data_IF_104515680310
#
_entry.id   IF_104515680310
#
_cell.length_a   1.000
_cell.length_b   1.000
_cell.length_c   1.000
_cell.angle_alpha   90.00
_cell.angle_beta   90.00
_cell.angle_gamma   90.00
#
_symmetry.space_group_name_H-M   'P 1'
#
loop_
_entity.id
_entity.type
_entity.pdbx_description
1 polymer ?
#
# COMPACT_ATOMS: atom_id res chain seq x y z
N UNK A 1 16.15 30.32 -15.27
CA UNK A 1 14.38 30.77 -15.98
C UNK A 1 13.80 28.78 -15.29
N UNK A 2 12.69 29.49 -14.57
CA UNK A 2 12.27 27.97 -13.94
C UNK A 2 12.07 27.00 -14.21
N UNK A 3 12.81 25.86 -13.67
CA UNK A 3 12.91 24.80 -13.87
C UNK A 3 12.17 23.77 -12.66
N UNK A 4 10.52 24.12 -12.90
CA UNK A 4 10.24 22.82 -12.45
C UNK A 4 10.28 22.02 -12.56
N UNK A 5 11.47 20.87 -12.58
CA UNK A 5 11.64 19.21 -12.18
C UNK A 5 9.98 18.93 -11.76
N UNK A 6 8.76 18.29 -12.19
CA UNK A 6 8.22 17.29 -12.02
C UNK A 6 8.71 16.39 -11.65
N UNK A 7 9.50 16.21 -10.18
CA UNK A 7 9.98 14.49 -9.76
C UNK A 7 8.57 14.24 -9.63
N UNK A 8 7.88 12.87 -10.27
CA UNK A 8 7.27 12.24 -10.17
C UNK A 8 7.89 11.20 -8.89
N UNK A 9 8.48 11.32 -7.77
CA UNK A 9 8.45 10.51 -7.12
C UNK A 9 7.47 9.65 -6.21
N UNK A 10 7.64 8.57 -7.49
CA UNK A 10 7.23 7.31 -6.65
C UNK A 10 7.01 7.29 -5.00
N UNK A 11 7.08 7.66 -4.35
CA UNK A 11 6.70 6.62 -2.98
C UNK A 11 5.48 7.99 -2.11
N UNK A 12 4.67 7.56 -2.81
CA UNK A 12 3.06 7.85 -1.88
C UNK A 12 3.02 7.88 -0.64
N UNK A 13 3.51 6.86 0.25
CA UNK A 13 3.76 7.52 1.61
C UNK A 13 4.41 9.07 2.37
N UNK A 14 5.71 9.46 1.58
CA UNK A 14 6.16 10.39 1.85
C UNK A 14 5.50 11.96 1.49
N UNK A 15 5.11 11.93 0.21
CA UNK A 15 4.13 12.95 -0.49
C UNK A 15 3.14 13.02 0.22
N UNK A 16 2.20 12.13 0.65
CA UNK A 16 0.58 11.74 1.13
C UNK A 16 0.80 12.81 2.18
N UNK A 17 1.83 13.28 2.97
CA UNK A 17 1.50 13.51 4.55
C UNK A 17 2.19 15.09 4.40
N UNK A 18 3.62 15.12 3.60
CA UNK A 18 4.06 16.08 3.96
C UNK A 18 3.67 17.54 2.88
N UNK A 19 2.70 17.21 2.05
CA UNK A 19 2.78 18.24 1.07
C UNK A 19 2.04 19.33 1.43
N UNK A 20 0.82 18.78 2.56
CA UNK A 20 -0.50 19.78 2.56
C UNK A 20 -0.43 19.36 4.44
N UNK A 21 0.26 18.63 4.92
CA UNK A 21 0.16 18.77 6.55
C UNK A 21 0.47 20.15 7.19
N UNK A 22 -0.55 20.61 8.11
CA UNK A 22 -0.49 21.61 8.84
C UNK A 22 0.51 21.57 9.93
N UNK A 23 1.45 22.48 9.93
CA UNK A 23 2.55 22.56 11.06
C UNK A 23 1.76 23.02 12.42
N UNK A 24 1.40 22.27 13.37
CA UNK A 24 1.13 22.48 14.70
C UNK A 24 2.18 23.27 15.57
N UNK A 25 3.40 22.64 15.70
CA UNK A 25 4.31 23.23 15.90
C UNK A 25 5.51 23.23 15.87
N UNK A 26 6.68 24.31 15.88
CA UNK A 26 8.10 24.05 15.40
C UNK A 26 8.97 25.02 16.27
N UNK A 27 9.66 24.19 17.09
CA UNK A 27 10.78 25.18 17.65
C UNK A 27 11.88 24.20 18.36
N UNK A 28 13.15 25.14 18.45
CA UNK A 28 14.21 24.28 18.57
C UNK A 28 14.82 23.09 18.12
N UNK A 29 14.49 22.79 17.23
CA UNK A 29 14.66 21.87 16.39
C UNK A 29 13.85 20.43 16.75
N UNK A 30 12.53 21.05 17.18
CA UNK A 30 11.22 19.65 17.43
C UNK A 30 10.30 20.26 16.56
N UNK A 31 9.47 19.63 15.91
CA UNK A 31 8.47 19.75 14.91
C UNK A 31 7.60 18.74 15.50
N UNK A 32 6.26 19.16 15.53
CA UNK A 32 4.80 18.37 14.83
C UNK A 32 4.36 18.96 13.72
N UNK A 33 3.50 17.71 13.21
CA UNK A 33 3.15 18.13 11.72
C UNK A 33 1.58 17.16 12.05
N UNK A 34 0.46 17.99 11.60
CA UNK A 34 -0.83 17.04 11.85
C UNK A 34 -1.35 17.08 10.30
N UNK A 35 -1.71 15.70 9.72
CA UNK A 35 -2.30 15.17 8.29
C UNK A 35 -3.05 15.13 8.37
N UNK A 36 -3.37 14.34 6.98
CA UNK A 36 -4.48 12.92 7.15
C UNK A 36 -5.01 13.10 6.02
N UNK A 37 -6.59 12.53 5.71
CA UNK A 37 -7.37 13.34 4.75
C UNK A 37 -9.30 13.25 5.32
N UNK A 38 -9.85 13.42 4.34
CA UNK A 38 -11.41 13.42 4.53
C UNK A 38 -11.61 12.45 3.07
N UNK A 39 -11.64 11.21 2.49
CA UNK A 39 -12.12 11.12 1.37
C UNK A 39 -13.32 10.54 1.37
N UNK A 40 -14.55 11.05 0.63
CA UNK A 40 -15.57 10.68 0.25
C UNK A 40 -15.54 9.79 -1.15
N UNK A 41 -16.06 8.49 -0.64
CA UNK A 41 -15.98 7.24 -1.86
C UNK A 41 -17.35 6.56 -1.55
N UNK A 42 -17.75 6.68 -3.32
CA UNK A 42 -19.33 5.74 -3.81
C UNK A 42 -18.39 4.73 -4.42
N UNK A 43 -18.54 3.65 -4.28
CA UNK A 43 -18.51 2.47 -5.15
C UNK A 43 -19.68 1.43 -5.59
N UNK A 44 -19.88 1.42 -6.71
CA UNK A 44 -20.93 0.78 -7.09
C UNK A 44 -21.08 -0.55 -7.98
N UNK A 45 -21.07 -1.75 -8.15
CA UNK A 45 -21.36 -3.08 -8.38
C UNK A 45 -22.48 -3.44 -8.90
N UNK A 46 -23.09 -4.17 -10.17
CA UNK A 46 -24.29 -4.41 -10.79
C UNK A 46 -25.36 -2.98 -10.11
N UNK A 47 -24.93 -1.80 -10.05
CA UNK A 47 -26.14 -0.86 -9.86
C UNK A 47 -26.04 -0.95 -8.43
N UNK A 48 -25.87 -1.39 -7.83
CA UNK A 48 -25.74 -1.42 -6.23
C UNK A 48 -24.60 -0.83 -5.53
N UNK A 49 -25.00 0.56 -4.70
CA UNK A 49 -23.77 1.85 -4.12
C UNK A 49 -23.27 0.95 -2.74
N UNK A 50 -22.52 1.22 -2.40
CA UNK A 50 -22.03 1.15 -1.11
C UNK A 50 -21.11 2.24 -0.72
N UNK A 51 -21.20 2.63 0.24
CA UNK A 51 -19.96 4.01 0.84
C UNK A 51 -19.16 3.08 1.30
N UNK A 52 -17.90 3.51 0.68
CA UNK A 52 -16.61 3.00 1.45
C UNK A 52 -15.69 4.55 1.98
N UNK A 53 -16.32 5.88 2.37
CA UNK A 53 -16.03 7.11 2.87
C UNK A 53 -15.04 6.52 3.77
N UNK A 54 -13.68 7.32 4.53
CA UNK A 54 -13.03 7.20 5.13
C UNK A 54 -12.07 8.61 5.71
N UNK A 55 -11.64 8.34 6.69
CA UNK A 55 -10.86 9.43 7.03
C UNK A 55 -10.09 8.82 7.69
N UNK A 56 -8.80 9.68 7.48
CA UNK A 56 -7.26 9.69 8.60
C UNK A 56 -6.96 10.78 9.54
N UNK A 57 -6.17 10.64 10.38
CA UNK A 57 -5.49 11.67 10.87
C UNK A 57 -4.29 11.14 11.43
N UNK A 58 -3.11 11.64 11.04
CA UNK A 58 -2.10 11.51 11.50
C UNK A 58 -0.97 12.64 11.75
N UNK A 59 -0.18 11.78 12.85
CA UNK A 59 0.77 13.19 13.77
C UNK A 59 2.15 12.36 13.52
N UNK A 60 3.07 13.74 12.91
CA UNK A 60 4.73 13.59 12.89
C UNK A 60 5.42 14.41 13.64
N UNK A 61 6.44 13.63 14.44
CA UNK A 61 6.34 14.16 15.66
C UNK A 61 8.02 14.28 15.07
N UNK A 62 9.38 14.93 15.02
CA UNK A 62 10.24 14.67 15.02
C UNK A 62 11.18 16.17 15.93
N UNK A 63 12.68 15.32 16.48
CA UNK A 63 13.27 16.00 17.53
C UNK A 63 15.06 16.26 16.54
N UNK A 64 14.85 17.10 16.35
CA UNK A 64 16.65 17.43 15.96
C UNK A 64 17.68 16.97 17.34
N UNK A 65 18.55 15.62 17.20
CA UNK A 65 19.33 15.52 18.31
C UNK A 65 20.89 16.05 18.06
N UNK A 66 20.89 16.07 16.81
CA UNK A 66 23.01 17.23 16.42
C UNK A 66 22.02 16.99 14.52
N UNK A 67 23.36 17.15 14.21
CA UNK A 67 23.85 17.01 12.92
C UNK A 67 23.33 15.77 12.41
N UNK A 68 22.96 15.31 11.44
CA UNK A 68 22.98 14.01 10.98
C UNK A 68 22.20 13.26 11.30
N UNK A 69 21.72 13.35 13.30
CA UNK A 69 21.24 12.61 14.10
C UNK A 69 19.71 13.24 14.61
N UNK A 70 18.58 12.15 14.02
CA UNK A 70 17.35 12.71 14.45
C UNK A 70 16.32 11.76 15.18
N UNK A 71 15.16 12.11 16.27
CA UNK A 71 14.72 10.75 16.47
C UNK A 71 13.13 11.25 15.87
N UNK A 72 12.26 10.26 15.68
CA UNK A 72 10.87 10.29 15.37
C UNK A 72 10.17 9.71 16.11
N UNK A 73 8.44 9.78 16.08
CA UNK A 73 7.66 9.34 16.40
C UNK A 73 6.58 9.58 14.91
N UNK A 74 5.48 8.50 15.27
CA UNK A 74 4.53 8.64 14.12
C UNK A 74 3.05 7.72 14.55
N UNK A 75 2.18 8.26 14.49
CA UNK A 75 0.82 7.63 14.33
C UNK A 75 0.44 8.55 13.03
N UNK A 76 -0.83 7.36 12.86
CA UNK A 76 -1.81 7.18 11.95
C UNK A 76 -2.90 6.45 11.98
N UNK A 77 -4.45 6.94 12.02
CA UNK A 77 -5.52 6.24 12.40
C UNK A 77 -6.55 6.59 11.13
N UNK A 78 -6.74 5.30 10.86
CA UNK A 78 -8.28 5.72 10.08
C UNK A 78 -9.57 5.07 10.28
N UNK A 79 -10.62 5.94 10.36
CA UNK A 79 -11.95 5.87 10.45
C UNK A 79 -12.70 5.56 9.43
N UNK A 80 -14.18 5.10 9.68
CA UNK A 80 -15.08 4.46 8.74
C UNK A 80 -16.39 4.70 10.11
N UNK A 81 -17.42 4.82 9.28
CA UNK A 81 -18.59 4.43 9.41
C UNK A 81 -19.45 3.25 8.79
N UNK A 82 -20.41 2.82 9.62
CA UNK A 82 -21.14 1.77 8.82
C UNK A 82 -22.98 1.68 9.69
N UNK A 83 -23.61 2.33 8.61
CA UNK A 83 -25.28 2.51 9.36
C UNK A 83 -25.73 2.55 7.83
N UNK A 84 -26.95 1.45 8.52
CA UNK A 84 -27.48 1.01 7.38
C UNK A 84 -28.85 0.40 8.05
N UNK A 85 -30.61 0.83 8.00
CA UNK A 85 -31.56 0.16 7.68
C UNK A 85 -32.25 0.71 7.11
N UNK A 86 -33.19 -0.31 5.96
CA UNK A 86 -34.44 -1.39 6.73
C UNK A 86 -35.04 -2.27 5.34
N UNK A 87 -34.08 -3.62 5.06
CA UNK A 87 -33.74 -4.59 5.88
C UNK A 87 -32.56 -5.36 5.48
N UNK A 88 -31.39 -4.37 5.20
CA UNK A 88 -29.90 -5.13 4.84
C UNK A 88 -29.03 -4.60 6.32
N UNK A 89 -29.26 -4.84 6.96
CA UNK A 89 -28.88 -3.44 7.67
C UNK A 89 -27.97 -3.48 9.50
N UNK A 90 -26.80 -2.44 8.86
CA UNK A 90 -25.92 -2.41 10.03
C UNK A 90 -26.07 -0.96 9.99
N UNK A 91 -26.82 -0.82 11.44
CA UNK A 91 -27.13 0.19 12.03
C UNK A 91 -26.61 0.91 13.20
N UNK A 92 -25.05 1.00 12.67
CA UNK A 92 -24.33 2.05 13.56
C UNK A 92 -22.90 1.12 14.41
N UNK A 93 -22.68 -0.42 13.83
CA UNK A 93 -21.87 -0.53 14.13
C UNK A 93 -21.09 -1.70 13.23
N UNK A 94 -19.95 -1.74 12.79
CA UNK A 94 -18.54 -1.06 13.03
C UNK A 94 -18.18 0.02 12.43
N UNK A 95 -18.20 1.16 13.26
CA UNK A 95 -17.39 2.42 13.37
C UNK A 95 -15.57 1.83 13.60
N UNK A 96 -14.88 1.51 12.96
CA UNK A 96 -13.68 0.90 13.48
C UNK A 96 -12.65 2.00 13.04
N UNK A 97 -11.90 2.16 14.09
CA UNK A 97 -10.33 2.93 13.78
C UNK A 97 -9.09 1.90 13.66
N UNK A 98 -8.78 1.83 12.39
CA UNK A 98 -7.31 1.18 12.48
C UNK A 98 -6.19 1.78 12.60
N UNK A 99 -5.64 1.04 14.00
CA UNK A 99 -3.96 2.43 13.90
C UNK A 99 -3.11 1.54 12.67
N UNK A 100 -3.48 2.31 11.91
CA UNK A 100 -2.54 1.63 10.60
C UNK A 100 -0.66 2.10 11.52
N UNK A 101 -0.72 3.10 11.20
CA UNK A 101 0.77 3.50 12.15
C UNK A 101 0.60 3.99 13.71
N UNK A 102 1.75 2.80 14.21
CA UNK A 102 2.15 3.59 15.49
C UNK A 102 3.92 2.78 15.78
N UNK A 103 4.54 4.08 15.40
CA UNK A 103 6.39 3.56 15.69
C UNK A 103 6.86 4.88 16.07
N UNK A 104 8.06 4.36 17.05
CA UNK A 104 9.05 5.71 16.63
C UNK A 104 10.15 4.94 16.39
N UNK A 105 11.27 5.72 16.07
CA UNK A 105 12.58 5.54 15.50
C UNK A 105 13.59 6.68 15.67
N UNK A 106 15.17 6.39 15.07
CA UNK A 106 15.90 7.33 15.05
C UNK A 106 16.56 6.56 13.66
N UNK A 107 16.57 8.49 12.96
CA UNK A 107 17.23 8.73 11.47
C UNK A 107 18.51 9.20 11.27
N UNK A 108 19.14 9.40 10.33
CA UNK A 108 20.18 9.96 9.73
C UNK A 108 20.75 9.88 8.73
N UNK A 109 22.20 10.26 8.42
CA UNK A 109 23.21 10.30 7.70
C UNK A 109 22.73 8.88 7.04
N UNK A 110 22.87 8.08 7.54
CA UNK A 110 22.95 6.50 7.43
C UNK A 110 21.37 5.79 6.81
N UNK A 111 20.50 6.95 7.13
CA UNK A 111 18.86 6.09 6.88
C UNK A 111 18.30 6.03 8.25
N UNK A 112 16.91 5.31 7.99
CA UNK A 112 16.21 5.25 9.55
C UNK A 112 15.96 4.13 10.02
N UNK A 113 15.99 3.73 11.27
CA UNK A 113 15.62 2.83 11.71
C UNK A 113 14.16 2.99 12.78
N UNK A 114 12.99 1.69 12.92
CA UNK A 114 11.88 2.45 13.40
C UNK A 114 11.45 0.60 14.41
N UNK A 115 11.01 0.81 15.13
CA UNK A 115 10.12 -0.54 15.97
C UNK A 115 8.60 0.32 15.99
N UNK A 116 7.94 -1.12 15.44
CA UNK A 116 6.36 -1.03 15.89
C UNK A 116 5.81 -1.02 14.90
N UNK A 117 4.38 -0.56 14.16
CA UNK A 117 3.96 -0.94 13.43
C UNK A 117 4.10 0.20 12.38
N UNK A 118 4.66 -0.28 10.61
CA UNK A 118 5.03 0.21 10.16
C UNK A 118 5.61 -0.15 8.48
N UNK A 119 5.50 0.11 7.77
CA UNK A 119 6.34 -0.50 6.40
C UNK A 119 7.05 -1.94 6.24
N UNK A 120 7.08 -2.46 6.05
CA UNK A 120 8.25 -3.37 5.12
C UNK A 120 8.79 -3.08 3.96
N UNK A 121 9.56 -4.01 3.21
CA UNK A 121 10.54 -3.22 2.08
C UNK A 121 9.39 -3.35 0.47
N UNK A 122 8.44 -3.96 0.44
CA UNK A 122 7.53 -4.44 -0.91
C UNK A 122 6.65 -3.70 -0.73
N UNK A 123 6.33 -2.27 -0.36
CA UNK A 123 5.39 -1.34 -0.49
C UNK A 123 5.61 -0.38 -1.67
N UNK A 124 7.15 -0.03 -1.88
CA UNK A 124 7.68 0.89 -2.68
C UNK A 124 8.00 0.02 -4.00
N UNK A 125 8.05 -1.71 -4.02
CA UNK A 125 7.64 -2.29 -5.58
C UNK A 125 6.75 -2.12 -5.86
N UNK A 126 5.85 -2.58 -5.17
CA UNK A 126 4.36 -2.28 -5.77
C UNK A 126 3.27 -1.13 -6.25
N UNK A 127 4.61 -0.09 -5.40
CA UNK A 127 4.28 1.72 -5.92
C UNK A 127 4.42 2.10 -7.44
N UNK A 128 5.39 0.88 -7.97
CA UNK A 128 5.63 1.02 -9.29
C UNK A 128 4.26 1.15 -10.09
N UNK A 129 3.53 0.26 -9.99
CA UNK A 129 2.09 0.37 -10.93
C UNK A 129 0.79 0.41 -9.96
N UNK A 130 1.03 0.96 -8.39
CA UNK A 130 -0.17 1.45 -8.12
C UNK A 130 0.01 2.75 -7.73
N UNK A 131 -0.85 3.14 -9.22
CA UNK A 131 -0.97 4.52 -9.56
C UNK A 131 -1.67 5.02 -9.24
N UNK A 132 -3.07 4.41 -9.47
CA UNK A 132 -4.50 5.34 -9.31
C UNK A 132 -4.91 5.73 -8.26
N UNK A 133 -6.28 6.76 -8.49
CA UNK A 133 -6.58 7.01 -7.33
C UNK A 133 -7.51 5.90 -6.07
N UNK A 134 -8.17 5.12 -7.01
CA UNK A 134 -9.11 3.57 -6.06
C UNK A 134 -8.95 2.38 -6.59
N UNK A 135 -9.00 1.79 -7.73
CA UNK A 135 -8.66 0.71 -8.42
C UNK A 135 -6.71 0.46 -8.81
N UNK A 136 -6.47 -0.52 -9.38
CA UNK A 136 -5.09 -1.41 -9.31
C UNK A 136 -4.61 -2.02 -8.56
N UNK A 137 -3.17 -2.05 -7.89
CA UNK A 137 -2.52 -2.90 -6.91
C UNK A 137 -3.32 -4.37 -6.65
N UNK A 138 -4.22 -4.87 -7.48
CA UNK A 138 -4.92 -6.31 -7.15
C UNK A 138 -4.00 -7.55 -7.33
N UNK A 139 -2.55 -7.67 -8.42
CA UNK A 139 -2.20 -8.74 -8.81
C UNK A 139 -0.63 -8.76 -8.10
N UNK A 140 -0.40 -7.92 -6.97
CA UNK A 140 0.51 -7.69 -6.57
C UNK A 140 0.75 -7.46 -4.95
N UNK A 141 0.35 -8.84 -4.43
CA UNK A 141 -0.26 -9.19 -3.12
C UNK A 141 1.26 -8.61 -2.44
N UNK A 142 1.34 -8.84 -0.83
CA UNK A 142 2.08 -8.79 -0.04
C UNK A 142 1.95 -9.09 1.76
N UNK A 143 3.24 -10.35 1.77
CA UNK A 143 3.17 -10.68 3.14
C UNK A 143 3.25 -9.61 3.79
N UNK A 144 2.73 -9.87 5.05
CA UNK A 144 2.25 -9.03 6.29
C UNK A 144 4.03 -8.22 6.84
N UNK A 145 5.26 -9.05 6.43
CA UNK A 145 6.11 -8.50 6.63
C UNK A 145 6.89 -7.57 5.84
N UNK A 146 6.36 -7.94 4.52
CA UNK A 146 6.40 -6.86 3.57
C UNK A 146 5.85 -6.08 2.81
N UNK A 147 4.50 -6.09 3.43
CA UNK A 147 3.68 -5.22 3.64
C UNK A 147 3.65 -4.00 4.97
N UNK A 148 3.11 -4.12 6.03
CA UNK A 148 2.85 -3.23 6.78
C UNK A 148 2.24 -4.01 8.04
N UNK A 149 3.33 -4.30 9.12
CA UNK A 149 3.03 -5.09 10.47
C UNK A 149 3.34 -4.35 11.62
N UNK A 150 3.26 -5.20 12.89
CA UNK A 150 3.89 -4.45 14.41
C UNK A 150 4.74 -5.50 14.46
N UNK A 151 5.28 -5.52 15.89
CA UNK A 151 6.41 -6.19 16.58
C UNK A 151 7.56 -6.76 15.23
N UNK A 152 7.99 -5.15 14.47
CA UNK A 152 8.94 -5.45 13.24
C UNK A 152 10.14 -4.09 13.43
N UNK A 153 10.98 -4.65 13.30
CA UNK A 153 11.91 -3.31 13.10
C UNK A 153 12.24 -3.13 11.44
N UNK A 154 12.10 -2.26 10.82
CA UNK A 154 11.81 -1.47 9.72
C UNK A 154 12.96 -0.16 9.75
N UNK A 155 14.25 -0.82 8.41
CA UNK A 155 15.05 0.00 8.02
C UNK A 155 14.57 0.98 6.59
N UNK A 156 14.76 2.36 6.52
CA UNK A 156 14.80 2.86 5.08
C UNK A 156 16.62 3.90 4.92
N UNK A 157 17.14 3.44 3.89
CA UNK A 157 17.98 4.00 3.29
C UNK A 157 18.33 4.56 1.84
N UNK A 158 18.53 5.80 1.59
CA UNK A 158 19.00 6.57 0.18
C UNK A 158 20.32 7.22 -0.17
N UNK A 159 20.69 6.28 -0.50
CA UNK A 159 22.41 6.15 -1.19
C UNK A 159 22.48 6.33 -2.38
N UNK A 160 22.65 7.88 -3.12
CA UNK A 160 23.10 8.19 -4.39
C UNK A 160 21.65 8.04 -5.42
N UNK A 161 21.74 7.26 -6.73
CA UNK A 161 20.93 6.67 -6.97
C UNK A 161 20.14 5.47 -6.37
N UNK A 162 20.45 4.89 -5.16
CA UNK A 162 20.12 3.61 -4.69
C UNK A 162 19.34 4.25 -3.26
N UNK A 163 18.03 3.50 -3.83
CA UNK A 163 16.88 2.94 -2.55
C UNK A 163 17.13 2.05 -2.41
N UNK A 164 16.92 1.52 -0.69
CA UNK A 164 16.68 0.33 0.04
C UNK A 164 15.82 0.48 1.36
N UNK A 165 15.73 -0.61 1.50
CA UNK A 165 14.55 -0.74 2.42
C UNK A 165 14.72 -2.49 2.85
N UNK A 166 14.80 -2.31 4.26
CA UNK A 166 14.62 -3.91 5.04
C UNK A 166 13.56 -3.65 5.95
N UNK A 167 12.92 -4.72 6.35
CA UNK A 167 12.54 -5.59 8.05
C UNK A 167 12.99 -6.48 8.17
N UNK A 168 12.26 -6.37 9.24
CA UNK A 168 12.82 -8.16 10.16
C UNK A 168 11.50 -8.19 11.48
N UNK A 169 10.41 -9.34 11.39
CA UNK A 169 9.33 -9.15 12.37
C UNK A 169 9.49 -10.43 13.28
N UNK A 170 9.79 -10.12 14.46
CA UNK A 170 9.57 -11.23 15.28
C UNK A 170 8.43 -11.70 15.33
N UNK A 171 8.53 -13.27 15.88
CA UNK A 171 7.07 -14.19 15.88
C UNK A 171 6.91 -13.41 17.32
N UNK A 172 5.16 -13.79 17.57
CA UNK A 172 4.61 -13.12 18.34
C UNK A 172 4.64 -14.00 20.00
N UNK A 173 5.27 -13.61 20.98
CA UNK A 173 5.28 -14.01 22.08
C UNK A 173 4.02 -14.37 22.78
N UNK A 174 3.40 -15.82 23.40
CA UNK A 174 2.05 -16.32 23.45
C UNK A 174 2.63 -17.20 24.88
N UNK A 175 1.75 -18.09 25.44
CA UNK A 175 1.54 -18.31 26.65
C UNK A 175 1.02 -19.56 26.55
N UNK A 176 1.78 -20.41 26.89
CA UNK A 176 0.99 -22.34 26.97
C UNK A 176 0.89 -23.18 28.38
N UNK A 177 -0.25 -23.41 28.65
CA UNK A 177 -0.54 -24.04 29.68
C UNK A 177 -0.36 -25.84 29.71
N UNK A 178 0.63 -26.68 29.95
CA UNK A 178 0.35 -27.68 29.83
C UNK A 178 0.93 -28.36 31.23
N UNK A 179 0.02 -29.98 31.78
CA UNK A 179 0.35 -30.55 32.31
C UNK A 179 1.07 -29.60 34.24
N UNK A 180 0.05 -28.38 33.83
CA UNK A 180 0.54 -27.56 35.15
C UNK A 180 1.77 -26.52 35.44
N UNK A 181 2.32 -26.97 33.87
CA UNK A 181 3.73 -25.69 34.21
C UNK A 181 2.55 -24.61 33.08
N UNK A 182 3.21 -23.57 32.74
CA UNK A 182 3.05 -22.36 31.94
C UNK A 182 4.14 -21.58 31.37
N UNK A 183 4.55 -22.03 30.07
CA UNK A 183 5.72 -21.42 29.74
C UNK A 183 5.56 -20.01 28.53
N UNK A 184 5.78 -19.44 28.05
CA UNK A 184 6.26 -18.53 27.01
C UNK A 184 6.42 -19.92 25.94
N UNK A 185 5.71 -19.09 24.73
CA UNK A 185 5.68 -20.04 23.60
C UNK A 185 5.93 -18.59 22.50
N UNK A 186 5.72 -18.94 21.12
CA UNK A 186 5.77 -17.76 20.12
C UNK A 186 4.31 -18.39 19.19
N UNK A 187 4.41 -17.76 17.99
CA UNK A 187 3.02 -18.49 16.96
C UNK A 187 4.58 -18.93 15.71
N UNK A 188 5.63 -18.61 15.84
CA UNK A 188 6.51 -18.74 14.52
C UNK A 188 6.21 -17.66 13.71
N UNK A 189 5.70 -16.55 13.88
CA UNK A 189 4.98 -15.55 12.37
C UNK A 189 6.23 -14.54 12.19
N UNK A 190 7.42 -14.91 12.71
CA UNK A 190 9.24 -14.31 12.12
C UNK A 190 9.18 -14.59 10.86
N UNK A 191 10.24 -13.03 10.35
CA UNK A 191 9.97 -13.30 9.35
C UNK A 191 11.01 -11.76 8.82
N UNK A 192 11.45 -11.80 7.47
CA UNK A 192 11.98 -10.36 7.20
C UNK A 192 11.91 -9.89 5.67
N UNK A 193 12.07 -8.91 5.05
CA UNK A 193 11.83 -8.29 3.90
C UNK A 193 12.94 -7.41 3.25
N UNK A 194 13.04 -7.27 2.00
CA UNK A 194 14.35 -6.41 1.64
C UNK A 194 14.03 -5.63 0.13
N UNK A 195 14.30 -4.77 -0.13
CA UNK A 195 13.94 -4.27 -1.38
C UNK A 195 15.20 -3.06 -1.58
N UNK A 196 15.45 -2.92 -3.24
CA UNK A 196 16.49 -1.98 -3.87
C UNK A 196 15.90 -1.28 -4.75
N UNK A 197 16.15 0.07 -4.72
CA UNK A 197 15.38 0.50 -6.57
C UNK A 197 16.82 1.22 -6.81
N UNK A 198 17.29 1.47 -8.42
CA UNK A 198 18.15 1.62 -8.43
C UNK A 198 17.58 2.63 -9.57
N UNK A 199 17.95 4.15 -9.58
CA UNK A 199 17.78 5.33 -11.06
C UNK A 199 18.77 5.36 -11.76
N UNK A 200 18.61 4.84 -13.23
CA UNK A 200 19.42 5.39 -13.97
C UNK A 200 19.75 6.60 -14.38
N UNK A 201 20.38 7.68 -13.31
CA UNK A 201 21.21 8.48 -13.71
C UNK A 201 19.72 9.78 -13.62
N UNK A 202 20.03 10.87 -14.86
CA UNK A 202 18.78 11.46 -15.49
C UNK A 202 17.62 11.30 -16.04
N UNK A 203 17.60 9.95 -16.88
CA UNK A 203 16.91 9.00 -18.14
C UNK A 203 15.39 9.13 -17.69
N UNK A 204 14.81 9.00 -17.09
CA UNK A 204 13.58 8.49 -16.37
C UNK A 204 13.39 7.14 -15.99
N UNK A 205 14.38 6.31 -16.12
CA UNK A 205 14.20 5.09 -15.87
C UNK A 205 14.64 4.66 -14.23
N UNK A 206 13.75 3.75 -13.66
CA UNK A 206 14.03 3.11 -12.62
C UNK A 206 13.63 1.44 -12.55
N UNK A 207 14.62 1.01 -12.26
CA UNK A 207 14.40 -0.66 -11.63
C UNK A 207 14.78 -1.50 -10.25
N UNK A 208 13.37 -1.78 -9.85
CA UNK A 208 13.15 -2.13 -8.67
C UNK A 208 13.67 -3.88 -8.43
N UNK A 209 13.16 -4.39 -6.93
CA UNK A 209 13.37 -5.70 -6.72
C UNK A 209 13.69 -5.79 -5.41
N UNK A 210 13.14 -6.56 -5.37
CA UNK A 210 13.01 -7.44 -3.55
C UNK A 210 12.41 -8.94 -3.27
N UNK A 211 12.44 -8.68 -2.03
CA UNK A 211 12.69 -10.66 -1.74
C UNK A 211 11.56 -10.51 -0.12
N UNK A 212 10.87 -11.55 0.11
CA UNK A 212 9.85 -11.73 1.43
C UNK A 212 10.37 -12.72 1.96
N UNK A 213 10.38 -12.45 3.55
CA UNK A 213 9.75 -14.88 4.04
C UNK A 213 9.23 -14.34 5.14
N UNK A 214 8.31 -15.32 4.97
CA UNK A 214 7.61 -14.99 6.92
C UNK A 214 6.80 -16.67 7.13
N UNK A 215 7.13 -17.11 8.18
CA UNK A 215 6.51 -18.63 8.86
C UNK A 215 6.63 -19.99 7.25
N UNK A 216 5.65 -20.05 6.48
CA UNK A 216 5.38 -20.94 5.19
C UNK A 216 5.24 -20.30 3.96
N UNK A 217 5.93 -19.06 3.85
CA UNK A 217 5.34 -18.13 3.17
C UNK A 217 6.24 -17.24 2.52
N UNK A 218 6.78 -17.38 0.74
CA UNK A 218 7.49 -16.16 0.56
C UNK A 218 7.62 -15.71 -0.88
N UNK A 219 7.76 -14.81 -0.92
CA UNK A 219 7.23 -13.85 -2.64
C UNK A 219 9.07 -13.17 -2.84
N UNK A 220 9.13 -12.96 -4.58
CA UNK A 220 10.30 -11.77 -4.92
C UNK A 220 9.16 -11.20 -5.99
N UNK A 221 9.80 -9.71 -5.98
CA UNK A 221 9.24 -8.75 -6.95
C UNK A 221 10.25 -8.42 -7.74
N UNK A 222 9.91 -8.28 -9.08
CA UNK A 222 10.78 -7.09 -10.26
C UNK A 222 9.79 -5.93 -10.48
N UNK A 223 10.30 -4.85 -10.64
CA UNK A 223 9.73 -3.72 -11.11
C UNK A 223 10.73 -2.87 -11.96
N UNK A 224 9.84 -2.18 -13.10
CA UNK A 224 10.68 -1.34 -13.96
C UNK A 224 9.63 -0.19 -14.30
N UNK A 225 9.99 1.63 -14.12
CA UNK A 225 9.41 1.85 -14.64
C UNK A 225 10.04 3.10 -15.74
N UNK A 226 9.61 3.69 -16.27
CA UNK A 226 10.16 5.12 -17.38
C UNK A 226 8.81 5.98 -17.34
N UNK A 227 9.87 7.24 -16.56
CA UNK A 227 9.03 8.87 -17.03
C UNK A 227 9.80 9.33 -17.89
N UNK A 228 8.64 9.87 -18.63
CA UNK A 228 9.06 11.02 -19.42
C UNK A 228 8.35 12.22 -19.95
N UNK A 229 8.31 13.35 -19.78
CA UNK A 229 8.06 14.46 -19.74
C UNK A 229 6.17 14.35 -19.17
N UNK A 230 5.03 14.15 -19.41
CA UNK A 230 4.12 14.36 -18.93
C UNK A 230 3.55 12.74 -18.77
N UNK A 231 4.17 11.72 -19.34
CA UNK A 231 4.09 10.23 -19.33
C UNK A 231 4.68 9.77 -18.60
N UNK A 232 3.77 8.17 -17.85
CA UNK A 232 4.52 7.62 -17.11
C UNK A 232 4.40 6.00 -17.02
N UNK A 233 5.18 4.75 -17.74
CA UNK A 233 4.69 3.53 -17.54
C UNK A 233 5.41 2.86 -16.97
N UNK A 234 5.23 1.86 -16.29
CA UNK A 234 5.38 0.95 -15.42
C UNK A 234 5.14 -0.75 -15.46
N UNK A 235 5.90 -1.39 -15.27
CA UNK A 235 5.46 -2.78 -15.06
C UNK A 235 5.56 -3.41 -13.58
N UNK A 236 5.65 -4.47 -12.82
CA UNK A 236 5.58 -5.37 -11.55
C UNK A 236 5.43 -6.34 -11.87
N UNK A 237 6.23 -7.30 -11.57
CA UNK A 237 6.16 -8.97 -11.54
C UNK A 237 6.02 -8.94 -9.97
N UNK A 238 5.21 -10.19 -10.01
CA UNK A 238 5.41 -11.11 -8.26
C UNK A 238 5.66 -12.40 -8.37
N UNK A 239 6.04 -13.29 -7.79
CA UNK A 239 6.18 -14.52 -7.65
C UNK A 239 6.18 -15.16 -6.31
N UNK A 240 5.78 -16.34 -5.91
CA UNK A 240 5.84 -16.77 -4.34
C UNK A 240 5.20 -17.94 -4.44
N UNK A 241 4.95 -18.32 -2.65
CA UNK A 241 4.01 -19.44 -2.39
C UNK A 241 3.73 -18.37 -0.81
N UNK A 242 2.01 -18.36 -1.15
CA UNK A 242 1.10 -17.78 -0.10
C UNK A 242 0.99 -19.27 1.07
N UNK A 243 1.32 -20.08 0.90
CA UNK A 243 0.88 -21.41 2.11
C UNK A 243 1.61 -22.47 1.41
N UNK A 244 2.09 -23.49 2.42
CA UNK A 244 2.90 -24.58 2.33
C UNK A 244 2.48 -25.62 1.50
N UNK A 245 1.16 -25.19 1.29
CA UNK A 245 0.34 -26.89 0.56
C UNK A 245 -0.31 -25.63 -0.62
N UNK A 246 -0.66 -25.54 -2.03
CA UNK A 246 -1.24 -25.23 -3.03
C UNK A 246 -1.49 -23.48 -2.81
N UNK A 247 -0.69 -23.11 -2.33
CA UNK A 247 0.18 -21.96 -2.32
C UNK A 247 0.57 -21.08 -2.96
N UNK A 248 0.74 -21.40 -4.95
CA UNK A 248 1.86 -21.05 -5.64
C UNK A 248 1.10 -19.50 -5.98
N UNK A 249 1.98 -18.25 -6.13
CA UNK A 249 1.27 -17.02 -6.33
C UNK A 249 2.07 -16.39 -7.56
N UNK A 250 1.56 -15.60 -8.49
CA UNK A 250 1.96 -15.25 -9.52
C UNK A 250 0.87 -14.43 -10.39
N UNK A 251 1.67 -13.18 -10.47
CA UNK A 251 0.75 -11.40 -10.54
C UNK A 251 1.60 -11.20 -11.34
N UNK A 252 1.24 -10.18 -12.48
CA UNK A 252 1.59 -9.20 -13.50
C UNK A 252 0.69 -7.70 -13.15
N UNK A 253 1.33 -6.67 -13.19
CA UNK A 253 0.41 -5.42 -13.42
C UNK A 253 1.38 -4.91 -14.43
N UNK A 254 0.67 -4.01 -14.94
CA UNK A 254 1.28 -3.02 -16.16
C UNK A 254 0.34 -1.52 -15.89
N UNK A 255 0.85 -0.37 -15.96
CA UNK A 255 0.66 0.96 -15.50
C UNK A 255 0.55 1.89 -16.68
N UNK A 256 -0.40 2.74 -16.79
CA UNK A 256 0.29 3.73 -17.82
C UNK A 256 -0.42 5.05 -17.13
N UNK A 257 0.25 6.27 -17.14
CA UNK A 257 -0.86 7.13 -16.87
C UNK A 257 0.07 8.80 -17.85
N UNK A 258 -1.23 9.56 -17.95
CA UNK A 258 -0.60 10.80 -18.71
C UNK A 258 -1.24 11.86 -17.60
N UNK A 259 -0.52 13.01 -17.55
CA UNK A 259 -0.62 14.17 -16.93
C UNK A 259 -0.89 15.48 -18.09
N UNK A 260 -2.31 16.23 -18.12
CA UNK A 260 -2.92 17.18 -18.90
C UNK A 260 -3.21 18.30 -17.74
N UNK A 261 -2.45 19.36 -17.63
CA UNK A 261 -2.84 20.24 -16.54
C UNK A 261 -2.97 19.79 -14.96
N UNK A 262 -4.49 19.98 -14.51
CA UNK A 262 -4.79 20.01 -13.61
C UNK A 262 -5.26 18.25 -13.24
N UNK A 263 -5.73 17.83 -14.45
CA UNK A 263 -5.91 16.27 -14.49
C UNK A 263 -5.03 15.34 -15.11
N UNK A 264 -4.89 13.95 -13.70
CA UNK A 264 -4.04 12.73 -14.00
C UNK A 264 -4.97 11.69 -14.75
N UNK A 265 -4.92 11.13 -15.73
CA UNK A 265 -5.36 10.28 -16.24
C UNK A 265 -4.22 9.06 -16.21
N UNK A 266 -5.10 7.59 -15.72
CA UNK A 266 -4.09 6.71 -15.61
C UNK A 266 -4.86 5.50 -15.97
N UNK A 267 -4.35 4.17 -16.11
CA UNK A 267 -4.75 2.80 -16.58
C UNK A 267 -3.92 1.74 -16.27
N UNK A 268 -4.24 0.73 -15.41
CA UNK A 268 -3.70 -0.87 -15.20
C UNK A 268 -4.18 -1.80 -15.59
N UNK A 269 -3.86 -3.03 -15.92
CA UNK A 269 -3.73 -4.05 -16.21
C UNK A 269 -3.63 -5.03 -15.07
N UNK A 270 -4.23 -5.39 -14.21
CA UNK A 270 -3.85 -6.82 -13.36
C UNK A 270 -3.75 -7.93 -13.37
N UNK A 271 -3.23 -8.71 -13.13
CA UNK A 271 -3.47 -10.74 -13.75
C UNK A 271 -2.49 -11.25 -12.59
N UNK A 272 -3.44 -11.90 -11.79
CA UNK A 272 -3.12 -13.01 -11.06
C UNK A 272 -3.54 -14.21 -10.79
N UNK A 273 -2.63 -15.57 -10.72
CA UNK A 273 -2.42 -16.67 -10.57
C UNK A 273 -2.52 -16.87 -9.53
N UNK A 274 -3.23 -17.86 -8.94
CA UNK A 274 -3.04 -18.70 -7.54
C UNK A 274 -3.55 -20.15 -7.35
N UNK A 275 -2.30 -20.74 -7.30
CA UNK A 275 -2.48 -22.53 -7.35
C UNK A 275 -2.92 -22.96 -8.88
N UNK A 276 -2.55 -22.25 -9.53
CA UNK A 276 -2.50 -22.48 -11.23
C UNK A 276 -3.92 -21.93 -11.80
N UNK A 277 -4.90 -21.33 -11.16
CA UNK A 277 -5.90 -20.72 -11.72
C UNK A 277 -6.13 -19.12 -11.81
N UNK A 278 -6.76 -18.46 -12.32
CA UNK A 278 -6.87 -17.01 -12.43
C UNK A 278 -7.63 -17.13 -11.13
N UNK A 279 -6.78 -15.41 -10.07
CA UNK A 279 -7.32 -15.00 -9.26
C UNK A 279 -7.81 -13.60 -8.69
N UNK A 280 -7.26 -12.83 -9.76
CA UNK A 280 -7.48 -11.87 -9.99
C UNK A 280 -7.08 -11.35 -11.81
N UNK A 281 -8.23 -10.68 -12.79
CA UNK A 281 -7.83 -10.27 -14.04
C UNK A 281 -8.71 -9.06 -14.03
N UNK A 282 -8.33 -7.89 -14.41
CA UNK A 282 -8.86 -6.58 -14.62
C UNK A 282 -7.96 -5.59 -15.36
N UNK A 283 -9.13 -4.11 -15.95
CA UNK A 283 -8.23 -3.37 -16.71
C UNK A 283 -9.05 -2.23 -15.92
N UNK A 284 -8.13 -1.88 -15.22
CA UNK A 284 -8.84 -0.32 -15.03
C UNK A 284 -9.03 1.27 -15.38
N UNK A 285 -9.63 1.90 -15.45
CA UNK A 285 -9.14 3.54 -16.26
C UNK A 285 -9.65 4.66 -15.10
N UNK A 286 -9.08 5.64 -15.20
CA UNK A 286 -9.52 6.65 -14.10
C UNK A 286 -9.40 7.81 -14.33
N UNK A 287 -9.75 9.41 -14.29
CA UNK A 287 -9.58 10.37 -14.16
C UNK A 287 -9.52 11.48 -13.14
N UNK A 288 -8.44 11.69 -12.36
CA UNK A 288 -8.28 12.20 -11.68
C UNK A 288 -7.99 14.05 -11.62
N UNK A 289 -9.04 14.60 -11.11
CA UNK A 289 -8.79 16.37 -11.34
C UNK A 289 -8.01 16.73 -9.65
N UNK A 290 -7.30 18.11 -10.17
CA UNK A 290 -6.71 18.35 -8.86
C UNK A 290 -7.13 20.07 -8.82
N UNK A 291 -8.40 20.37 -8.01
CA UNK A 291 -9.00 21.45 -8.17
C UNK A 291 -7.41 22.42 -7.14
N UNK A 292 -6.87 21.84 -5.76
CA UNK A 292 -5.64 22.13 -5.52
C UNK A 292 -4.96 21.14 -5.17
N UNK A 293 -4.11 21.57 -4.17
CA UNK A 293 -2.89 20.74 -4.13
C UNK A 293 -3.45 19.73 -3.08
N UNK A 294 -4.35 19.74 -2.13
CA UNK A 294 -5.04 19.45 -0.86
C UNK A 294 -6.24 19.26 -1.43
N UNK A 295 -6.78 19.49 -2.38
CA UNK A 295 -8.02 18.59 -3.23
C UNK A 295 -8.38 18.35 -4.20
N UNK A 296 -9.25 17.25 -4.24
CA UNK A 296 -9.35 16.42 -5.58
C UNK A 296 -10.60 15.60 -5.63
N UNK A 297 -11.02 15.82 -6.75
CA UNK A 297 -12.00 14.65 -7.44
C UNK A 297 -11.51 13.51 -8.29
N UNK A 298 -12.25 12.33 -8.56
CA UNK A 298 -11.76 11.37 -8.81
C UNK A 298 -12.83 10.51 -9.35
N UNK A 299 -12.92 10.05 -10.81
CA UNK A 299 -13.93 9.18 -11.43
C UNK A 299 -13.11 7.55 -11.68
N UNK A 300 -13.16 6.75 -11.20
CA UNK A 300 -12.50 4.94 -11.90
C UNK A 300 -13.13 3.95 -12.02
N UNK A 301 -13.26 3.38 -12.82
CA UNK A 301 -14.07 2.32 -13.81
C UNK A 301 -12.83 0.83 -13.85
N UNK A 302 -13.39 -0.23 -13.18
CA UNK A 302 -12.66 -1.75 -13.32
C UNK A 302 -13.28 -2.24 -13.80
N UNK A 303 -12.92 -2.96 -15.09
CA UNK A 303 -13.14 -4.13 -16.05
C UNK A 303 -12.43 -5.21 -15.35
N UNK A 304 -13.79 -6.08 -14.58
CA UNK A 304 -13.44 -7.05 -14.55
C UNK A 304 -13.58 -8.37 -15.75
N UNK A 305 -12.38 -8.92 -15.83
CA UNK A 305 -12.35 -9.43 -17.55
C UNK A 305 -12.78 -11.15 -16.71
N UNK A 306 -12.91 -11.46 -15.28
CA UNK A 306 -13.42 -12.80 -14.90
C UNK A 306 -14.85 -13.04 -15.03
N UNK A 307 -14.85 -14.35 -15.69
CA UNK A 307 -16.90 -14.71 -15.78
C UNK A 307 -17.39 -14.98 -14.47
N UNK A 308 -18.74 -15.00 -14.93
CA UNK A 308 -19.26 -15.95 -13.91
C UNK A 308 -19.10 -17.90 -14.35
N UNK A 309 -18.84 -18.48 -13.52
CA UNK A 309 -18.48 -19.94 -13.95
C UNK A 309 -16.86 -20.43 -13.99
N UNK A 310 -16.30 -19.41 -14.92
CA UNK A 310 -14.71 -19.30 -14.57
C UNK A 310 -13.73 -19.95 -13.77
N UNK A 311 -12.81 -20.65 -14.05
CA UNK A 311 -12.05 -21.19 -12.36
C UNK A 311 -11.42 -19.55 -11.96
N UNK A 312 -11.78 -19.91 -10.65
CA UNK A 312 -11.13 -19.00 -9.65
C UNK A 312 -10.39 -19.52 -8.36
N UNK A 313 -8.70 -19.48 -8.47
CA UNK A 313 -7.51 -19.60 -7.71
C UNK A 313 -7.92 -19.01 -6.28
N UNK A 314 -7.47 -20.05 -5.56
CA UNK A 314 -7.64 -20.15 -3.84
C UNK A 314 -6.49 -20.27 -3.00
N UNK A 315 -5.82 -19.84 -2.05
CA UNK A 315 -5.28 -20.41 -1.35
C UNK A 315 -5.32 -21.57 -0.32
N UNK A 316 -5.53 -22.79 -0.08
CA UNK A 316 -5.12 -23.59 0.68
C UNK A 316 -6.57 -24.42 0.08
N UNK A 317 -7.13 -23.91 -0.52
CA UNK A 317 -8.55 -24.71 -1.19
C UNK A 317 -7.88 -25.90 -2.09
N UNK A 318 -8.43 -27.28 -2.12
CA UNK A 318 -7.91 -28.49 -2.99
C UNK A 318 -9.38 -28.86 -3.73
N UNK A 319 -9.98 -27.72 -4.18
CA UNK A 319 -11.17 -27.67 -5.05
C UNK A 319 -11.32 -26.77 -5.65
N UNK A 320 -10.58 -26.20 -6.75
CA UNK A 320 -11.17 -24.99 -7.50
C UNK A 320 -12.35 -24.71 -7.32
N UNK A 321 -12.73 -23.38 -7.18
CA UNK A 321 -14.35 -22.76 -7.15
C UNK A 321 -14.44 -22.11 -8.38
N UNK A 322 -15.41 -22.49 -8.99
CA UNK A 322 -16.39 -21.58 -10.10
C UNK A 322 -16.05 -20.13 -9.58
N UNK A 323 -15.97 -19.06 -9.84
CA UNK A 323 -15.95 -17.71 -9.74
C UNK A 323 -17.53 -17.43 -9.35
N UNK A 324 -18.23 -16.73 -8.86
CA UNK A 324 -18.95 -16.26 -8.85
C UNK A 324 -19.90 -15.25 -9.36
N UNK A 325 -20.86 -14.69 -9.24
CA UNK A 325 -21.14 -13.47 -9.99
C UNK A 325 -20.95 -12.51 -9.56
N UNK A 326 -20.96 -12.23 -7.85
CA UNK A 326 -20.03 -10.67 -7.25
C UNK A 326 -18.08 -11.16 -7.52
N UNK A 327 -17.71 -11.93 -8.28
CA UNK A 327 -16.59 -12.22 -8.15
C UNK A 327 -16.19 -11.57 -9.49
N UNK A 328 -17.15 -11.54 -10.34
CA UNK A 328 -16.81 -11.31 -11.49
C UNK A 328 -17.80 -9.98 -12.17
N UNK A 329 -17.82 -9.18 -11.08
CA UNK A 329 -18.68 -8.06 -11.32
C UNK A 329 -17.20 -7.02 -11.33
N UNK A 330 -17.95 -5.87 -12.67
CA UNK A 330 -17.24 -4.75 -12.60
C UNK A 330 -17.51 -3.52 -11.54
N UNK A 331 -16.78 -2.76 -11.47
CA UNK A 331 -16.81 -1.74 -10.42
C UNK A 331 -16.62 -0.24 -10.93
N UNK A 332 -17.48 0.33 -10.99
CA UNK A 332 -17.19 2.16 -10.79
C UNK A 332 -17.39 2.80 -8.95
N UNK A 333 -15.88 3.80 -9.18
CA UNK A 333 -15.87 4.03 -7.82
C UNK A 333 -15.70 5.99 -8.33
N UNK A 334 -16.26 6.64 -7.81
CA UNK A 334 -16.41 8.12 -7.57
C UNK A 334 -16.02 8.56 -6.44
N UNK A 335 -14.68 9.51 -6.53
CA UNK A 335 -14.46 10.03 -4.88
C UNK A 335 -14.12 11.58 -5.20
N UNK A 336 -14.01 11.88 -3.55
CA UNK A 336 -13.88 13.77 -3.44
C UNK A 336 -12.30 13.43 -2.22
N UNK A 337 -11.38 14.11 -2.42
CA UNK A 337 -10.65 13.74 -1.38
C UNK A 337 -10.17 15.30 -1.07
N UNK A 338 -10.11 15.66 0.39
CA UNK A 338 -9.13 16.89 0.80
C UNK A 338 -8.28 16.08 1.53
N UNK A 339 -7.12 16.57 1.47
CA UNK A 339 -5.81 16.53 2.28
C UNK A 339 -5.98 17.26 3.62
N UNK A 340 -5.48 17.42 4.77
CA UNK A 340 -5.24 18.13 6.22
C UNK A 340 -4.49 18.55 5.91
#
# INVERSE_FOLDING_TARGET
MNKTMIALAVSAAALATGANAAELYNQDGNSVEMGGRAEARLSMKDGKAEDKTRVRLNFLGKVEIQDGLYGVGFYEGEFTTSDYDKDGNNVSGSDTIDNRYTYAGLGGTYGEVTYGKNEGALGVITDFTDIMAYHGNSAADKLAVADRTDNMLSYKGQFQDLSVKASYRFADRSTETANGDTKYVDNGEDGYSLSGIYAIGETGIKLGAGYADQNEQNEYMLSGSYAISDLYFAGVFTDGEKAKDNGDYTGYELAAAYTMGQTVFSTTYNNAETDGDTSADNIAIDATYYFKPNFRGYVSYNFNLISEGDKYGTVGTLVNRSATSAQAEDELALGLRYDF
#
